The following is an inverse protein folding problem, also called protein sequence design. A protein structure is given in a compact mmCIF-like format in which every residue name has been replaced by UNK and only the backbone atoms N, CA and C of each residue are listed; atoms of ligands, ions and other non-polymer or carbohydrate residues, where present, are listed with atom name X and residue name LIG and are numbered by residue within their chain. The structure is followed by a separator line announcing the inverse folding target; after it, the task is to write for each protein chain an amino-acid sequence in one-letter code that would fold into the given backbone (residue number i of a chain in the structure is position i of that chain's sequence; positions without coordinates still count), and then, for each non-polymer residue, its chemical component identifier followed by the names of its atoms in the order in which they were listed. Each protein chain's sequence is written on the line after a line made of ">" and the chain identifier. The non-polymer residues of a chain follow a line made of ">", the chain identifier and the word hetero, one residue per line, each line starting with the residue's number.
data_IF_870318562821
#
_entry.id   IF_870318562821
#
_cell.length_a   1.000
_cell.length_b   1.000
_cell.length_c   1.000
_cell.angle_alpha   90.00
_cell.angle_beta   90.00
_cell.angle_gamma   90.00
#
_symmetry.space_group_name_H-M   'P 1'
#
loop_
_entity.id
_entity.type
_entity.pdbx_description
1 polymer ?
#
# COMPACT_ATOMS: atom_id res chain seq x y z
N UNK A 1 17.16 21.24 10.74
CA UNK A 1 15.90 20.79 11.55
C UNK A 1 15.35 19.28 11.62
N UNK A 2 16.05 18.58 10.29
CA UNK A 2 16.02 16.92 10.36
C UNK A 2 16.74 16.52 11.52
N UNK A 3 17.90 16.55 11.10
CA UNK A 3 19.17 16.19 12.47
C UNK A 3 18.61 16.34 13.59
N UNK A 4 18.63 17.28 14.15
CA UNK A 4 17.55 17.91 15.67
C UNK A 4 16.54 16.90 15.66
N UNK A 5 15.67 17.14 14.83
CA UNK A 5 14.76 15.78 15.40
C UNK A 5 14.79 14.94 15.41
N UNK A 6 16.16 14.08 14.24
CA UNK A 6 16.21 12.84 14.48
C UNK A 6 17.18 12.44 16.02
N UNK A 7 17.98 13.27 16.52
CA UNK A 7 18.37 13.43 17.70
C UNK A 7 17.22 13.49 18.95
N UNK A 8 16.27 13.93 19.10
CA UNK A 8 15.45 14.45 19.76
C UNK A 8 14.34 13.09 19.93
N UNK A 9 14.25 12.44 18.84
CA UNK A 9 13.67 11.36 18.92
C UNK A 9 14.47 9.79 19.06
N UNK A 10 15.94 10.05 19.31
CA UNK A 10 17.12 9.28 19.63
C UNK A 10 16.94 8.25 18.61
N UNK A 11 16.79 8.95 17.39
CA UNK A 11 17.38 7.74 16.30
C UNK A 11 18.86 7.59 15.84
N UNK A 12 19.21 8.62 15.90
CA UNK A 12 21.15 9.39 15.94
C UNK A 12 21.52 9.92 17.31
N UNK A 13 22.61 9.70 17.17
CA UNK A 13 23.44 9.92 18.46
C UNK A 13 24.66 10.76 18.03
N UNK A 14 24.96 11.96 18.40
CA UNK A 14 26.89 12.53 18.45
C UNK A 14 28.06 11.30 18.37
N UNK A 15 28.21 11.17 17.09
CA UNK A 15 29.73 10.24 17.03
C UNK A 15 30.98 10.90 17.44
N UNK A 16 32.10 10.53 18.47
CA UNK A 16 33.32 11.74 18.80
C UNK A 16 33.99 11.73 17.56
N UNK A 17 34.40 12.64 17.46
CA UNK A 17 35.19 13.19 16.08
C UNK A 17 36.73 13.29 16.19
N UNK A 18 37.89 12.72 15.70
CA UNK A 18 38.87 13.34 15.26
C UNK A 18 39.11 14.65 14.66
N UNK A 19 38.51 14.95 13.88
CA UNK A 19 38.45 16.74 13.39
C UNK A 19 37.22 17.31 13.97
N UNK A 20 37.66 18.20 14.42
CA UNK A 20 36.45 19.10 15.52
C UNK A 20 35.31 19.91 14.46
N UNK A 21 35.64 20.20 13.07
CA UNK A 21 35.21 20.83 12.20
C UNK A 21 33.93 20.05 11.22
N UNK A 22 34.10 18.33 11.67
CA UNK A 22 32.76 17.84 10.72
C UNK A 22 31.82 17.33 12.11
N UNK A 23 30.65 17.13 11.68
CA UNK A 23 29.52 16.96 12.91
C UNK A 23 28.92 15.63 12.20
N UNK A 24 29.76 14.10 13.03
CA UNK A 24 29.23 13.20 12.63
C UNK A 24 28.05 12.68 13.75
N UNK A 25 27.48 11.88 12.94
CA UNK A 25 26.27 10.86 13.71
C UNK A 25 26.36 9.37 13.27
N UNK A 26 26.13 8.65 14.63
CA UNK A 26 26.21 7.32 14.53
C UNK A 26 24.56 7.10 15.14
N UNK A 27 24.01 5.57 14.20
CA UNK A 27 22.36 5.18 14.32
C UNK A 27 22.44 4.70 15.74
N UNK A 28 21.32 5.01 16.51
CA UNK A 28 21.49 4.01 17.94
C UNK A 28 20.86 3.08 17.51
N UNK A 29 20.86 2.09 18.22
CA UNK A 29 20.10 0.46 18.28
C UNK A 29 18.71 1.10 17.98
N UNK A 30 18.00 1.78 18.61
CA UNK A 30 16.51 2.73 18.19
C UNK A 30 16.63 2.73 16.49
N UNK A 31 17.32 3.83 16.45
CA UNK A 31 17.64 4.01 15.02
C UNK A 31 17.66 3.35 13.74
N UNK A 32 18.79 2.17 13.85
CA UNK A 32 19.18 0.74 13.55
C UNK A 32 17.69 0.44 12.78
N UNK A 33 16.55 -0.25 14.02
CA UNK A 33 15.73 -0.71 14.11
C UNK A 33 14.78 -0.49 13.05
N UNK A 34 14.15 1.15 13.31
CA UNK A 34 13.49 1.99 12.68
C UNK A 34 14.14 1.62 10.95
N UNK A 35 15.27 2.12 11.01
CA UNK A 35 15.49 2.04 9.03
C UNK A 35 15.02 0.14 9.31
N UNK A 36 15.44 -0.70 9.78
CA UNK A 36 15.08 -2.07 8.88
C UNK A 36 13.89 -2.43 9.00
N UNK A 37 12.90 -1.35 10.04
CA UNK A 37 11.14 -1.91 10.01
C UNK A 37 11.01 -0.79 8.42
N UNK A 38 11.29 0.23 8.22
CA UNK A 38 11.16 0.85 7.25
C UNK A 38 11.42 0.49 5.75
N UNK A 39 12.43 -0.59 5.98
CA UNK A 39 13.28 -1.11 4.85
C UNK A 39 12.24 -2.20 4.09
N UNK A 40 12.22 -2.85 5.67
CA UNK A 40 11.09 -4.46 4.92
C UNK A 40 9.86 -4.03 4.81
N UNK A 41 8.88 -2.96 5.27
CA UNK A 41 7.91 -1.88 4.50
C UNK A 41 8.30 -1.60 3.11
N UNK A 42 9.11 -1.07 2.76
CA UNK A 42 9.23 -0.67 1.43
C UNK A 42 9.41 -2.16 0.59
N UNK A 43 10.29 -3.04 0.89
CA UNK A 43 10.67 -4.01 0.02
C UNK A 43 8.56 -4.89 0.14
N UNK A 44 8.39 -5.51 1.40
CA UNK A 44 6.91 -5.45 1.40
C UNK A 44 5.96 -5.19 -0.12
N UNK A 45 5.98 -3.71 0.37
CA UNK A 45 5.10 -2.62 -0.67
C UNK A 45 5.62 -3.12 -2.06
N UNK A 46 6.76 -3.26 -2.47
CA UNK A 46 7.67 -3.54 -3.82
C UNK A 46 6.62 -4.55 -4.39
N UNK A 47 6.86 -5.64 -3.65
CA UNK A 47 6.72 -7.17 -3.90
C UNK A 47 4.88 -7.58 -3.96
N UNK A 48 4.72 -6.78 -3.62
CA UNK A 48 3.18 -6.15 -3.27
C UNK A 48 2.41 -5.89 -4.61
N UNK A 49 3.11 -4.66 -5.20
CA UNK A 49 3.18 -3.87 -6.20
C UNK A 49 3.57 -4.80 -7.68
N UNK A 50 4.55 -5.63 -7.52
CA UNK A 50 5.01 -6.62 -8.97
C UNK A 50 3.98 -7.48 -8.83
N UNK A 51 3.09 -8.16 -7.68
CA UNK A 51 2.26 -9.41 -7.65
C UNK A 51 0.97 -8.68 -8.34
N UNK A 52 0.43 -7.36 -7.84
CA UNK A 52 -0.46 -6.82 -8.65
C UNK A 52 -0.53 -6.51 -10.44
N UNK A 53 0.71 -5.97 -10.37
CA UNK A 53 1.03 -5.56 -11.70
C UNK A 53 1.01 -7.12 -12.80
N UNK A 54 1.80 -7.92 -12.24
CA UNK A 54 1.64 -9.36 -13.12
C UNK A 54 -0.01 -9.76 -13.01
N UNK A 55 -0.63 -9.86 -12.00
CA UNK A 55 -2.36 -10.01 -12.01
C UNK A 55 -2.48 -9.64 -12.83
N UNK A 56 -2.83 -8.03 -13.19
CA UNK A 56 -3.29 -7.10 -13.92
C UNK A 56 -3.22 -7.29 -15.36
N UNK A 57 -1.77 -7.93 -15.88
CA UNK A 57 -1.34 -7.86 -16.96
C UNK A 57 -1.90 -9.47 -17.49
N UNK A 58 -1.26 -10.26 -16.32
CA UNK A 58 -2.09 -11.44 -16.55
C UNK A 58 -3.90 -11.74 -16.93
N UNK A 59 -4.85 -10.93 -16.23
CA UNK A 59 -5.62 -10.84 -16.55
C UNK A 59 -6.80 -10.35 -17.55
N UNK A 60 -5.30 -8.86 -18.13
CA UNK A 60 -6.49 -8.36 -19.40
C UNK A 60 -5.61 -8.68 -20.60
N UNK A 61 -4.00 -9.27 -20.81
CA UNK A 61 -3.63 -9.31 -21.48
C UNK A 61 -4.24 -9.88 -23.09
N UNK A 62 -5.39 -11.14 -22.80
CA UNK A 62 -6.00 -11.40 -23.92
C UNK A 62 -7.28 -10.98 -23.40
N UNK A 63 -7.72 -10.07 -22.97
CA UNK A 63 -8.94 -9.85 -22.64
C UNK A 63 -9.72 -8.72 -24.01
N UNK A 64 -11.42 -9.23 -24.51
CA UNK A 64 -11.91 -8.40 -25.52
C UNK A 64 -12.40 -6.64 -24.88
N UNK A 65 -11.87 -5.51 -25.79
CA UNK A 65 -11.89 -4.61 -25.66
C UNK A 65 -13.65 -4.12 -24.85
N UNK A 66 -14.42 -5.06 -25.55
CA UNK A 66 -15.47 -4.76 -24.48
C UNK A 66 -16.30 -5.01 -23.27
N UNK A 67 -15.27 -5.99 -22.83
CA UNK A 67 -15.44 -7.03 -21.95
C UNK A 67 -13.84 -5.69 -20.64
N UNK A 68 -13.06 -5.10 -21.20
CA UNK A 68 -12.26 -4.72 -20.15
C UNK A 68 -12.78 -3.21 -19.89
N UNK A 69 -13.63 -2.66 -20.81
CA UNK A 69 -14.58 -1.17 -20.83
C UNK A 69 -15.49 -1.56 -19.74
N UNK A 70 -16.07 -2.73 -19.56
CA UNK A 70 -17.15 -3.21 -18.62
C UNK A 70 -16.53 -3.25 -17.81
N UNK A 71 -15.34 -4.46 -17.31
CA UNK A 71 -14.51 -4.36 -16.20
C UNK A 71 -14.07 -3.19 -15.55
N UNK A 72 -13.63 -2.44 -16.42
CA UNK A 72 -13.29 -0.78 -15.92
C UNK A 72 -13.99 -0.25 -15.30
N UNK A 73 -15.57 -0.04 -15.94
CA UNK A 73 -16.24 0.58 -15.16
C UNK A 73 -16.50 0.18 -13.99
N UNK A 74 -16.88 -1.48 -14.11
CA UNK A 74 -16.93 -2.18 -12.62
C UNK A 74 -16.27 -2.02 -11.65
N UNK A 75 -15.19 -1.66 -11.97
CA UNK A 75 -13.73 -1.21 -10.75
C UNK A 75 -13.83 0.29 -10.12
N UNK A 76 -14.07 0.94 -11.19
CA UNK A 76 -14.47 2.39 -11.33
C UNK A 76 -15.61 2.81 -10.19
N UNK A 77 -16.67 1.72 -10.64
CA UNK A 77 -17.99 2.31 -9.28
C UNK A 77 -17.57 2.04 -8.16
N UNK A 78 -16.97 0.29 -7.91
CA UNK A 78 -16.28 -0.07 -6.65
C UNK A 78 -15.70 0.55 -6.18
N UNK A 79 -14.78 1.58 -6.32
CA UNK A 79 -13.93 2.35 -5.66
C UNK A 79 -14.73 3.53 -5.72
N UNK A 80 -15.55 4.57 -6.57
CA UNK A 80 -15.95 5.32 -6.20
C UNK A 80 -17.24 5.12 -4.88
N UNK A 81 -17.78 4.04 -4.56
CA UNK A 81 -18.83 3.84 -4.04
C UNK A 81 -18.14 3.32 -2.67
N UNK A 82 -16.65 2.74 -2.57
CA UNK A 82 -16.16 2.46 -1.18
C UNK A 82 -15.92 3.85 -0.43
N UNK A 83 -15.52 4.78 -1.13
CA UNK A 83 -14.86 5.94 -0.89
C UNK A 83 -15.85 6.95 0.11
N UNK A 84 -17.01 6.61 -0.94
CA UNK A 84 -18.29 7.40 -0.16
C UNK A 84 -18.90 6.30 0.49
N UNK A 85 -18.57 5.11 1.12
CA UNK A 85 -19.62 4.39 2.33
C UNK A 85 -19.00 4.20 3.47
N UNK A 86 -17.48 4.45 3.41
CA UNK A 86 -16.16 3.52 3.88
C UNK A 86 -16.67 4.41 5.23
N UNK A 87 -17.39 5.52 5.76
CA UNK A 87 -17.22 6.26 7.35
C UNK A 87 -18.44 5.83 7.83
N UNK A 88 -19.48 5.06 6.93
CA UNK A 88 -20.91 4.71 7.16
C UNK A 88 -21.26 3.17 7.72
N UNK A 89 -21.47 2.58 8.82
CA UNK A 89 -21.35 1.43 9.05
C UNK A 89 -23.01 0.61 8.29
N UNK A 90 -23.62 1.30 8.59
CA UNK A 90 -25.06 0.51 7.52
C UNK A 90 -24.57 0.56 5.97
N UNK A 91 -24.27 1.49 5.50
CA UNK A 91 -23.47 1.72 3.88
C UNK A 91 -22.75 1.06 3.55
N UNK A 92 -21.84 0.65 4.22
CA UNK A 92 -20.53 -0.31 4.17
C UNK A 92 -20.94 -1.53 4.45
N UNK A 93 -22.09 -2.09 5.27
CA UNK A 93 -22.98 -3.31 5.58
C UNK A 93 -23.54 -3.66 4.17
N UNK A 94 -24.44 -2.90 3.21
CA UNK A 94 -24.93 -2.68 2.04
C UNK A 94 -23.96 -2.73 0.88
N UNK A 95 -22.81 -2.24 0.74
CA UNK A 95 -22.03 -2.54 -0.15
C UNK A 95 -21.25 -3.45 -0.37
N UNK A 96 -21.19 -4.26 1.09
CA UNK A 96 -20.41 -5.78 1.13
C UNK A 96 -21.85 -7.08 0.52
N UNK A 97 -23.26 -6.75 0.87
CA UNK A 97 -23.78 -7.38 0.41
C UNK A 97 -24.02 -7.61 -1.60
N UNK A 98 -23.66 -6.48 -2.18
CA UNK A 98 -23.74 -5.88 -3.11
C UNK A 98 -22.25 -6.64 -4.04
N UNK A 99 -21.30 -6.76 -3.14
CA UNK A 99 -20.12 -7.46 -3.91
C UNK A 99 -20.15 -8.96 -3.49
N UNK A 100 -20.47 -9.01 -2.44
CA UNK A 100 -20.83 -10.51 -2.23
C UNK A 100 -22.09 -11.26 -3.51
N UNK A 101 -22.76 -10.78 -3.92
CA UNK A 101 -24.09 -10.95 -4.75
C UNK A 101 -22.99 -10.91 -6.32
N UNK A 102 -22.47 -9.92 -6.14
CA UNK A 102 -21.56 -9.85 -7.71
C UNK A 102 -20.60 -11.20 -7.91
N UNK A 103 -19.89 -11.33 -6.94
CA UNK A 103 -18.91 -12.71 -6.85
C UNK A 103 -19.85 -14.01 -6.92
N UNK A 104 -20.89 -14.43 -6.19
CA UNK A 104 -21.85 -14.92 -6.36
C UNK A 104 -22.27 -15.79 -8.03
N UNK A 105 -22.74 -14.27 -8.65
CA UNK A 105 -23.04 -14.07 -10.50
C UNK A 105 -22.16 -14.70 -11.05
N UNK A 106 -20.80 -13.99 -10.69
CA UNK A 106 -19.45 -14.60 -11.74
C UNK A 106 -19.37 -15.69 -11.10
N UNK A 107 -19.22 -16.61 -10.45
CA UNK A 107 -18.79 -17.84 -9.99
C UNK A 107 -19.94 -19.09 -10.88
N UNK A 108 -21.49 -18.23 -10.87
CA UNK A 108 -22.37 -19.29 -11.62
C UNK A 108 -22.07 -18.95 -12.98
N UNK A 109 -21.57 -18.34 -13.63
CA UNK A 109 -21.19 -17.88 -15.08
C UNK A 109 -20.10 -19.00 -15.25
N UNK A 110 -18.75 -19.61 -14.70
CA UNK A 110 -17.87 -20.44 -14.77
C UNK A 110 -18.36 -21.61 -14.15
N UNK A 111 -19.20 -22.22 -13.69
CA UNK A 111 -19.49 -23.42 -13.48
C UNK A 111 -20.38 -24.08 -14.65
#
# INVERSE_FOLDING_TARGET
>A
PLLAHLQEEKLIEPHPNEDPSLKRFALTEGGLKELEEHGRFAEHFRNRQICIHKIYWLLHRDMPEDLYESFSAFLEAVEETYMRVKASPEASERFKEVLGEASRRLTEIGA
#
